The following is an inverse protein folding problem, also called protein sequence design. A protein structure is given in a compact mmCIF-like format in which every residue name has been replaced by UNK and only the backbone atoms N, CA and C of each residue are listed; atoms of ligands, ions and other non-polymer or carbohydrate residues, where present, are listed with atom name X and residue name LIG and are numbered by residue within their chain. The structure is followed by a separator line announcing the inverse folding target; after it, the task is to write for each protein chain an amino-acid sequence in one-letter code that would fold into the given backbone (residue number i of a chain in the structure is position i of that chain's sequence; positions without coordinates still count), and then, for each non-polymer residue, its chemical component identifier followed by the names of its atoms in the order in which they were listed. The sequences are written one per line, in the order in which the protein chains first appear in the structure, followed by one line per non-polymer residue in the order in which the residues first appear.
data_IF_667788362444
#
_entry.id   IF_667788362444
#
_cell.length_a   1.000
_cell.length_b   1.000
_cell.length_c   1.000
_cell.angle_alpha   90.00
_cell.angle_beta   90.00
_cell.angle_gamma   90.00
#
_symmetry.space_group_name_H-M   'P 1'
#
loop_
_entity.id
_entity.type
_entity.pdbx_description
1 polymer ?
#
# COMPACT_ATOMS: atom_id res chain seq x y z
N UNK A 1 -10.29 61.84 -13.12
CA UNK A 1 -9.71 60.76 -12.38
C UNK A 1 -10.26 59.82 -11.70
N UNK A 2 -11.04 59.79 -11.08
CA UNK A 2 -12.34 58.74 -10.17
C UNK A 2 -12.61 57.43 -11.11
N UNK A 3 -13.14 57.78 -12.54
CA UNK A 3 -13.36 56.52 -13.04
C UNK A 3 -12.45 55.76 -13.30
N UNK A 4 -11.02 55.82 -13.59
CA UNK A 4 -9.68 55.52 -13.73
C UNK A 4 -9.32 54.45 -12.33
N UNK A 5 -9.67 54.86 -11.25
CA UNK A 5 -9.74 54.49 -9.70
C UNK A 5 -10.31 53.92 -9.73
N UNK A 6 -11.95 53.66 -9.92
CA UNK A 6 -12.75 52.74 -9.83
C UNK A 6 -12.28 51.20 -10.44
N UNK A 7 -11.67 51.51 -12.39
CA UNK A 7 -11.62 50.45 -12.61
C UNK A 7 -10.85 49.39 -12.55
N UNK A 8 -9.17 49.96 -11.77
CA UNK A 8 -8.21 49.57 -11.19
C UNK A 8 -8.88 48.38 -9.90
N UNK A 9 -9.69 49.25 -9.29
CA UNK A 9 -9.83 48.35 -8.14
C UNK A 9 -11.05 47.17 -9.07
N UNK A 10 -11.82 47.31 -9.82
CA UNK A 10 -12.01 46.48 -10.38
C UNK A 10 -11.17 45.10 -11.11
N UNK A 11 -10.70 45.20 -11.88
CA UNK A 11 -9.44 44.49 -12.46
C UNK A 11 -8.94 43.87 -11.16
N UNK A 12 -8.28 45.01 -10.34
CA UNK A 12 -7.81 43.46 -9.29
C UNK A 12 -8.25 42.80 -8.40
N UNK A 13 -9.84 43.37 -7.96
CA UNK A 13 -10.74 42.21 -7.73
C UNK A 13 -11.12 40.59 -8.40
N UNK A 14 -11.39 41.22 -10.01
CA UNK A 14 -11.40 39.96 -10.35
C UNK A 14 -10.10 39.07 -10.54
N UNK A 15 -8.99 39.98 -10.84
CA UNK A 15 -7.57 38.85 -10.64
C UNK A 15 -7.73 37.81 -9.34
N UNK A 16 -7.97 38.64 -8.00
CA UNK A 16 -8.20 38.04 -6.69
C UNK A 16 -8.88 36.78 -7.00
N UNK A 17 -10.42 37.08 -6.98
CA UNK A 17 -11.10 36.25 -7.79
C UNK A 17 -10.65 34.69 -8.68
N UNK A 18 -10.07 35.22 -9.65
CA UNK A 18 -9.33 34.33 -10.83
C UNK A 18 -8.51 33.06 -9.71
N UNK A 19 -7.59 34.26 -8.60
CA UNK A 19 -6.14 33.55 -8.14
C UNK A 19 -7.15 32.44 -7.50
N UNK A 20 -8.20 32.83 -6.48
CA UNK A 20 -8.80 32.13 -5.27
C UNK A 20 -9.67 30.81 -5.92
N UNK A 21 -10.00 30.59 -7.57
CA UNK A 21 -10.98 29.54 -7.95
C UNK A 21 -9.59 28.80 -8.69
N UNK A 22 -8.67 29.38 -9.57
CA UNK A 22 -7.42 28.26 -9.25
C UNK A 22 -7.12 27.51 -8.51
N UNK A 23 -6.59 28.19 -6.82
CA UNK A 23 -6.01 27.70 -5.78
C UNK A 23 -6.99 26.70 -5.25
N UNK A 24 -8.16 26.92 -5.06
CA UNK A 24 -9.96 25.64 -4.78
C UNK A 24 -9.42 24.77 -5.78
N UNK A 25 -9.14 24.84 -7.11
CA UNK A 25 -9.38 23.99 -8.28
C UNK A 25 -7.88 22.94 -8.02
N UNK A 26 -6.86 23.41 -7.73
CA UNK A 26 -5.66 22.91 -7.49
C UNK A 26 -5.73 22.10 -6.49
N UNK A 27 -6.31 22.17 -4.93
CA UNK A 27 -6.30 21.94 -4.02
C UNK A 27 -7.31 20.89 -3.80
N UNK A 28 -8.52 21.01 -4.67
CA UNK A 28 -9.26 19.63 -4.84
C UNK A 28 -9.05 19.03 -6.11
N UNK A 29 -8.03 18.68 -6.92
CA UNK A 29 -7.36 17.65 -7.59
C UNK A 29 -6.05 17.49 -7.11
N UNK A 30 -4.89 17.96 -5.66
CA UNK A 30 -4.34 17.67 -5.31
C UNK A 30 -5.15 16.08 -4.02
N UNK A 31 -6.20 16.99 -3.60
CA UNK A 31 -7.01 16.20 -2.17
C UNK A 31 -7.40 14.85 -3.18
N UNK A 32 -8.19 14.59 -4.15
CA UNK A 32 -8.47 13.85 -4.84
C UNK A 32 -7.10 12.70 -5.63
N UNK A 33 -6.25 12.61 -5.72
CA UNK A 33 -5.25 12.18 -5.85
C UNK A 33 -4.49 11.33 -4.99
N UNK A 34 -4.58 12.62 -3.44
CA UNK A 34 -4.01 11.83 -2.24
C UNK A 34 -5.17 10.43 -1.84
N UNK A 35 -6.61 10.78 -2.16
CA UNK A 35 -7.41 9.71 -1.61
C UNK A 35 -7.05 8.63 -3.02
N UNK A 36 -6.99 8.73 -4.16
CA UNK A 36 -7.14 8.13 -5.13
C UNK A 36 -5.75 6.92 -4.65
N UNK A 37 -4.68 7.52 -3.99
CA UNK A 37 -3.39 7.18 -3.73
C UNK A 37 -3.41 6.07 -2.37
N UNK A 38 -4.68 6.36 -1.52
CA UNK A 38 -4.87 6.11 -0.19
C UNK A 38 -5.68 4.44 -0.91
N UNK A 39 -6.59 4.95 -1.51
CA UNK A 39 -7.75 3.78 -2.02
C UNK A 39 -6.80 2.27 -2.61
N UNK A 40 -5.29 3.07 -3.62
CA UNK A 40 -4.50 2.11 -4.14
C UNK A 40 -3.68 1.05 -2.60
N UNK A 41 -3.25 2.07 -1.76
CA UNK A 41 -2.75 1.38 -0.69
C UNK A 41 -3.31 0.54 -0.05
N UNK A 42 -4.37 0.95 0.22
CA UNK A 42 -5.51 0.16 1.12
C UNK A 42 -5.64 -1.26 0.33
N UNK A 43 -5.95 -1.23 -0.84
CA UNK A 43 -5.84 -2.56 -1.81
C UNK A 43 -4.44 -3.22 -1.45
N UNK A 44 -3.35 -3.19 -1.47
CA UNK A 44 -2.22 -3.82 -1.34
C UNK A 44 -2.31 -4.09 -0.05
N UNK A 45 -2.46 -3.61 0.86
CA UNK A 45 -2.88 -3.98 2.27
C UNK A 45 -3.46 -5.36 2.58
N UNK A 46 -5.04 -4.98 1.72
CA UNK A 46 -5.83 -5.91 1.67
C UNK A 46 -5.07 -7.46 1.63
N UNK A 47 -4.25 -7.31 -0.02
CA UNK A 47 -3.57 -8.32 -0.52
C UNK A 47 -2.52 -9.04 0.26
N UNK A 48 -1.75 -7.89 0.91
CA UNK A 48 -0.93 -8.24 1.93
C UNK A 48 -1.63 -9.56 3.09
N UNK A 49 -2.90 -9.36 3.69
CA UNK A 49 -3.35 -9.50 4.68
C UNK A 49 -3.76 -11.14 4.09
N UNK A 50 -4.43 -11.01 2.96
CA UNK A 50 -5.03 -12.30 2.19
C UNK A 50 -3.68 -12.95 2.76
N UNK A 51 -2.62 -13.11 2.12
CA UNK A 51 -1.31 -13.85 1.91
C UNK A 51 -1.16 -13.98 2.85
N UNK A 52 -0.57 -13.36 4.07
CA UNK A 52 -0.21 -13.61 5.43
C UNK A 52 -0.83 -14.55 6.14
N UNK A 53 -1.98 -14.19 6.25
CA UNK A 53 -3.46 -15.27 6.63
C UNK A 53 -3.37 -16.67 5.73
N UNK A 54 -3.10 -16.73 3.83
CA UNK A 54 -2.61 -17.98 3.45
C UNK A 54 -1.49 -18.80 4.50
N UNK A 55 -0.32 -17.96 4.73
CA UNK A 55 0.62 -18.26 5.28
C UNK A 55 0.26 -19.01 6.41
N UNK A 56 -0.14 -18.61 7.32
CA UNK A 56 -0.70 -19.09 8.68
C UNK A 56 -1.35 -20.79 8.15
N UNK A 57 -2.27 -20.18 7.51
CA UNK A 57 -2.99 -21.66 7.07
C UNK A 57 -2.26 -23.22 6.66
N UNK A 58 -1.31 -22.06 6.00
CA UNK A 58 -0.32 -23.52 5.56
C UNK A 58 0.72 -24.12 6.48
N UNK A 59 1.08 -22.83 7.54
CA UNK A 59 1.79 -23.86 8.57
C UNK A 59 1.16 -24.32 9.33
N UNK A 60 -0.68 -24.45 9.59
CA UNK A 60 -1.27 -25.52 10.33
C UNK A 60 -1.31 -26.74 9.53
N UNK A 61 -1.45 -26.29 8.07
CA UNK A 61 -1.21 -27.56 7.25
C UNK A 61 0.37 -28.47 7.79
N UNK A 62 1.77 -27.87 7.46
CA UNK A 62 2.79 -28.51 7.64
C UNK A 62 2.93 -28.69 9.11
N UNK A 63 2.23 -28.65 10.32
CA UNK A 63 2.41 -28.70 11.76
C UNK A 63 1.45 -30.25 11.80
N UNK A 64 0.37 -29.94 10.70
CA UNK A 64 -0.61 -31.76 10.86
C UNK A 64 0.04 -32.92 10.56
N UNK A 65 1.61 -32.74 9.34
CA UNK A 65 2.09 -33.62 9.40
C UNK A 65 3.26 -34.07 9.37
N UNK A 66 3.67 -32.27 10.22
CA UNK A 66 5.31 -32.76 10.37
C UNK A 66 5.48 -32.17 11.36
N UNK A 67 6.28 -32.72 12.97
CA UNK A 67 6.52 -32.17 14.11
C UNK A 67 8.16 -31.56 14.08
N UNK A 68 8.37 -30.13 13.46
CA UNK A 68 9.41 -29.29 13.63
C UNK A 68 8.94 -28.28 14.83
N UNK A 69 9.21 -29.07 16.29
CA UNK A 69 9.08 -27.51 17.12
C UNK A 69 9.98 -26.53 17.46
N UNK A 70 10.95 -26.56 16.47
CA UNK A 70 12.02 -25.26 16.77
C UNK A 70 11.70 -24.10 15.28
N UNK A 71 11.25 -25.19 14.38
CA UNK A 71 10.91 -24.28 13.04
C UNK A 71 9.57 -23.43 13.20
N UNK A 72 8.73 -24.24 14.06
CA UNK A 72 7.18 -23.40 14.11
C UNK A 72 7.36 -22.72 15.25
N UNK A 73 7.85 -22.72 16.04
CA UNK A 73 7.58 -22.08 17.12
C UNK A 73 8.36 -20.45 16.76
N UNK A 74 9.65 -20.36 15.99
CA UNK A 74 9.94 -19.02 15.28
C UNK A 74 8.65 -18.79 14.24
N UNK A 75 8.07 -19.50 13.20
CA UNK A 75 7.12 -19.01 12.84
C UNK A 75 5.68 -18.38 13.25
N UNK A 76 5.42 -19.16 14.65
CA UNK A 76 4.02 -18.56 15.26
C UNK A 76 4.75 -16.94 16.26
N UNK A 77 5.94 -16.79 16.36
CA UNK A 77 6.64 -15.62 16.95
C UNK A 77 6.70 -14.47 15.97
N UNK A 78 6.62 -14.66 14.62
CA UNK A 78 6.18 -13.84 13.62
C UNK A 78 4.46 -13.70 13.13
N UNK A 79 4.12 -14.83 13.21
CA UNK A 79 2.85 -14.95 12.69
C UNK A 79 1.53 -14.46 13.22
N UNK A 80 1.74 -14.67 14.42
CA UNK A 80 0.86 -13.85 15.57
C UNK A 80 0.86 -13.01 16.14
N UNK A 81 2.04 -11.77 15.59
CA UNK A 81 2.13 -10.62 15.73
C UNK A 81 0.35 -10.19 14.87
N UNK A 82 0.04 -9.10 15.92
CA UNK A 82 -1.06 -8.55 14.94
C UNK A 82 -0.28 -7.01 14.05
N UNK A 83 -0.47 -8.06 12.97
CA UNK A 83 -0.49 -7.16 11.30
C UNK A 83 -0.80 -5.71 11.59
N UNK A 84 -2.47 -5.69 12.15
CA UNK A 84 -3.14 -4.29 11.53
C UNK A 84 -2.50 -3.44 13.23
N UNK A 85 -1.95 -3.49 14.10
CA UNK A 85 -1.71 -2.74 15.05
C UNK A 85 -0.26 -2.11 15.12
N UNK A 86 0.53 -2.60 13.59
CA UNK A 86 1.99 -1.97 13.61
C UNK A 86 1.73 -0.83 12.93
N UNK A 87 3.10 -0.14 12.87
CA UNK A 87 3.38 0.92 12.05
C UNK A 87 3.86 0.40 10.67
N UNK A 88 3.50 1.45 9.43
CA UNK A 88 3.83 0.96 8.19
C UNK A 88 4.98 0.28 7.70
N UNK A 89 6.11 1.11 8.51
CA UNK A 89 7.88 0.60 8.12
C UNK A 89 7.65 -1.14 8.93
N UNK A 90 7.01 -1.14 10.26
CA UNK A 90 7.02 -2.61 11.10
C UNK A 90 5.97 -3.32 10.44
N UNK A 91 5.24 -2.82 9.68
CA UNK A 91 4.32 -4.07 8.78
C UNK A 91 5.15 -4.48 7.74
N UNK A 92 5.93 -3.53 7.00
CA UNK A 92 7.00 -3.96 5.80
C UNK A 92 8.08 -4.99 6.24
N UNK A 93 8.29 -4.61 7.40
CA UNK A 93 9.74 -5.61 7.83
C UNK A 93 9.16 -7.03 8.27
N UNK A 94 8.08 -6.64 9.01
CA UNK A 94 7.61 -8.27 9.52
C UNK A 94 6.84 -8.88 7.97
N UNK A 95 5.91 -8.16 7.29
CA UNK A 95 5.76 -8.89 5.71
C UNK A 95 6.83 -9.67 5.27
N UNK A 96 8.55 -8.96 5.31
CA UNK A 96 9.22 -9.81 4.90
C UNK A 96 9.87 -11.08 5.36
N UNK A 97 9.43 -10.64 6.95
CA UNK A 97 10.04 -12.03 7.85
C UNK A 97 9.08 -13.21 7.20
N UNK A 98 7.74 -12.55 7.07
CA UNK A 98 6.53 -14.49 6.71
C UNK A 98 7.13 -14.51 5.65
N UNK A 99 7.74 -14.03 4.54
CA UNK A 99 8.18 -14.09 3.48
C UNK A 99 9.39 -15.49 3.25
N UNK A 100 10.30 -15.13 4.18
CA UNK A 100 11.00 -16.19 4.32
C UNK A 100 10.80 -17.74 4.99
N UNK A 101 9.40 -17.55 6.21
CA UNK A 101 8.98 -18.54 6.55
C UNK A 101 8.46 -18.97 5.74
N UNK A 102 7.41 -18.34 4.83
CA UNK A 102 6.70 -19.20 3.62
C UNK A 102 7.49 -19.64 3.04
N UNK A 103 8.94 -19.40 2.88
CA UNK A 103 9.77 -19.95 1.58
C UNK A 103 10.44 -21.39 2.55
N UNK A 104 10.86 -21.43 3.93
CA UNK A 104 11.03 -22.67 4.74
C UNK A 104 9.86 -23.92 4.67
N UNK A 105 8.69 -23.01 4.98
CA UNK A 105 7.49 -23.87 4.80
C UNK A 105 6.92 -25.09 3.97
N UNK A 106 7.82 -24.26 2.24
CA UNK A 106 7.75 -24.74 1.25
C UNK A 106 8.46 -25.79 1.05
N UNK A 107 9.55 -25.73 1.28
CA UNK A 107 10.97 -26.67 1.43
C UNK A 107 10.34 -28.24 2.23
N UNK A 108 9.86 -27.34 3.69
CA UNK A 108 9.00 -28.76 4.63
C UNK A 108 8.20 -29.39 3.98
N UNK A 109 6.98 -28.49 3.39
CA UNK A 109 6.64 -29.49 2.54
C UNK A 109 6.84 -30.47 1.72
N UNK A 110 7.56 -29.80 0.84
CA UNK A 110 8.54 -30.95 -0.23
C UNK A 110 9.44 -32.09 0.00
N UNK A 111 10.08 -31.80 1.28
CA UNK A 111 11.04 -33.10 2.07
C UNK A 111 10.25 -33.70 3.03
N UNK A 112 9.05 -33.29 3.49
CA UNK A 112 7.91 -34.30 4.57
C UNK A 112 6.57 -34.38 4.27
N UNK A 113 6.22 -33.91 2.97
CA UNK A 113 4.49 -34.18 2.53
C UNK A 113 4.29 -35.50 2.47
N UNK A 114 3.30 -35.50 2.54
CA UNK A 114 2.32 -37.21 2.33
C UNK A 114 1.41 -37.12 0.99
N UNK A 115 1.06 -37.87 0.19
CA UNK A 115 0.51 -37.62 -0.76
C UNK A 115 -1.46 -37.15 -0.55
N UNK A 116 -1.69 -37.46 0.20
CA UNK A 116 -3.23 -36.82 0.53
C UNK A 116 -3.17 -35.29 1.06
N UNK A 117 -2.39 -34.75 1.80
CA UNK A 117 -1.93 -33.85 1.92
C UNK A 117 -1.87 -32.66 0.76
N UNK A 118 -0.74 -33.32 -0.23
CA UNK A 118 -0.46 -32.70 -1.18
C UNK A 118 -1.42 -31.75 -2.39
N UNK A 119 -2.31 -32.47 -2.15
CA UNK A 119 -3.41 -31.66 -3.52
C UNK A 119 -3.87 -30.60 -2.59
N UNK A 120 -4.40 -30.74 -1.21
CA UNK A 120 -4.80 -29.23 -0.59
C UNK A 120 -3.53 -28.51 -0.75
N UNK A 121 -1.89 -28.88 -0.31
CA UNK A 121 -1.05 -27.80 0.05
C UNK A 121 -0.53 -26.86 -1.94
N UNK A 122 -1.38 -28.05 -2.36
CA UNK A 122 -0.61 -27.60 -3.93
C UNK A 122 -1.18 -26.80 -4.02
N UNK A 123 -2.72 -27.09 -3.89
CA UNK A 123 -3.70 -25.65 -4.49
C UNK A 123 -3.63 -24.28 -3.49
N UNK A 124 -3.06 -24.64 -2.17
CA UNK A 124 -2.53 -23.25 -1.61
C UNK A 124 -2.11 -22.31 -2.03
N UNK A 125 -0.75 -23.19 -2.43
CA UNK A 125 0.31 -22.75 -3.17
C UNK A 125 0.37 -22.37 -4.59
N UNK A 126 -0.81 -22.68 -5.20
CA UNK A 126 -1.37 -22.10 -6.63
C UNK A 126 -1.80 -20.81 -6.32
N UNK A 127 -2.44 -20.93 -5.11
CA UNK A 127 -3.87 -19.69 -4.99
C UNK A 127 -2.26 -18.51 -4.12
N UNK A 128 -1.76 -18.91 -2.98
CA UNK A 128 -0.45 -18.12 -2.63
C UNK A 128 -0.17 -17.79 -4.43
N UNK A 129 0.67 -17.94 -4.77
CA UNK A 129 1.16 -17.57 -6.04
C UNK A 129 0.46 -16.84 -7.15
N UNK A 130 -1.04 -16.93 -7.15
CA UNK A 130 -1.73 -16.10 -8.04
C UNK A 130 -2.12 -14.47 -7.14
N UNK A 131 -1.88 -14.59 -6.16
CA UNK A 131 -2.27 -13.71 -4.84
C UNK A 131 -1.56 -12.83 -4.93
N UNK A 132 0.33 -13.20 -5.22
CA UNK A 132 1.32 -12.57 -4.58
C UNK A 132 1.53 -11.82 -6.78
N UNK A 133 1.10 -12.12 -7.44
CA UNK A 133 0.76 -11.58 -8.50
C UNK A 133 -0.14 -10.36 -8.44
N UNK A 134 -1.20 -10.74 -8.17
CA UNK A 134 -2.26 -9.53 -7.90
C UNK A 134 -1.59 -8.53 -6.74
N UNK A 135 -0.51 -8.66 -5.45
CA UNK A 135 -0.14 -8.02 -4.73
C UNK A 135 0.80 -7.22 -5.50
N UNK A 136 1.98 -7.73 -6.43
CA UNK A 136 2.69 -6.98 -7.22
C UNK A 136 2.03 -6.07 -8.57
N UNK A 137 1.19 -6.71 -9.12
CA UNK A 137 0.12 -5.23 -9.52
C UNK A 137 -0.19 -4.46 -8.93
N UNK A 138 -0.73 -4.60 -7.84
CA UNK A 138 -1.51 -3.40 -7.20
C UNK A 138 -0.37 -2.74 -6.44
N UNK A 139 0.84 -3.19 -6.07
CA UNK A 139 1.94 -2.07 -5.45
C UNK A 139 2.37 -1.53 -6.98
N UNK A 140 2.68 -1.89 -8.45
CA UNK A 140 3.07 -1.05 -9.73
C UNK A 140 2.01 0.37 -9.78
N UNK A 141 0.49 -0.41 -9.22
CA UNK A 141 -0.66 0.88 -9.31
C UNK A 141 -0.77 1.45 -8.43
N UNK A 142 -0.25 1.39 -6.97
CA UNK A 142 0.13 2.35 -6.32
C UNK A 142 1.03 3.28 -6.26
N UNK A 143 2.45 2.58 -6.79
CA UNK A 143 3.84 3.27 -7.19
C UNK A 143 3.83 4.74 -8.26
N UNK A 144 2.95 4.38 -9.49
CA UNK A 144 2.17 4.73 -10.43
C UNK A 144 1.33 6.19 -9.89
N UNK A 145 -0.08 5.79 -9.08
CA UNK A 145 -0.85 6.49 -8.26
C UNK A 145 0.12 8.08 -7.55
N UNK A 146 1.21 7.35 -6.48
CA UNK A 146 2.14 8.20 -5.96
C UNK A 146 3.06 9.14 -6.97
N UNK A 147 3.63 8.66 -7.88
CA UNK A 147 4.28 9.19 -8.93
C UNK A 147 3.89 10.52 -9.33
N UNK A 148 2.25 9.99 -9.50
CA UNK A 148 1.51 10.83 -10.04
C UNK A 148 1.00 12.26 -9.26
N UNK A 149 0.50 11.66 -8.29
CA UNK A 149 0.81 12.73 -6.63
C UNK A 149 1.56 13.79 -6.73
N UNK A 150 3.32 13.21 -6.41
CA UNK A 150 4.13 13.78 -5.55
C UNK A 150 4.38 14.75 -7.28
N UNK A 151 4.49 14.01 -8.52
CA UNK A 151 4.60 14.88 -9.72
C UNK A 151 4.05 16.01 -9.25
N UNK A 152 2.67 16.14 -8.84
CA UNK A 152 1.82 17.09 -8.87
C UNK A 152 1.85 18.22 -7.61
N UNK A 153 2.42 17.80 -6.93
CA UNK A 153 3.08 18.45 -5.64
C UNK A 153 4.71 19.08 -5.75
N UNK A 154 5.20 18.64 -6.70
CA UNK A 154 6.69 19.36 -7.27
C UNK A 154 6.14 20.27 -8.37
N UNK A 155 5.55 20.14 -8.99
CA UNK A 155 5.33 21.29 -10.18
C UNK A 155 4.46 22.30 -9.71
N UNK A 156 4.76 23.51 -10.21
CA UNK A 156 3.80 24.92 -10.00
C UNK A 156 2.78 25.26 -11.35
N UNK A 157 1.41 25.39 -10.26
CA UNK A 157 1.50 25.46 -9.06
C UNK A 157 0.96 25.06 -7.86
N UNK A 158 1.38 23.48 -8.12
CA UNK A 158 0.59 22.87 -7.44
C UNK A 158 1.46 22.59 -5.90
N UNK A 159 3.53 23.05 -6.25
CA UNK A 159 4.01 22.81 -5.18
C UNK A 159 3.62 24.68 -4.27
N UNK A 160 2.72 25.56 -4.30
CA UNK A 160 2.79 26.64 -3.59
C UNK A 160 1.23 26.63 -3.13
N UNK A 161 0.69 25.58 -3.50
CA UNK A 161 -0.53 25.61 -2.92
C UNK A 161 -0.41 23.65 -1.85
N UNK A 162 0.03 23.11 -2.53
CA UNK A 162 0.74 22.13 -1.16
C UNK A 162 1.29 22.63 -0.14
N UNK A 163 2.38 23.01 -0.53
CA UNK A 163 2.95 24.46 0.59
C UNK A 163 2.33 24.77 1.79
N UNK A 164 0.98 25.85 1.06
CA UNK A 164 0.13 26.40 1.69
C UNK A 164 -1.02 25.51 2.21
N UNK A 165 -1.40 24.33 1.99
CA UNK A 165 -2.12 23.18 3.08
C UNK A 165 -1.33 22.57 3.32
N UNK A 166 -0.51 22.51 3.39
CA UNK A 166 0.24 21.02 4.24
C UNK A 166 0.36 19.74 3.57
N UNK A 167 0.51 19.79 1.97
CA UNK A 167 0.10 18.81 1.43
C UNK A 167 1.46 17.97 1.04
N UNK A 168 1.98 16.76 1.62
CA UNK A 168 3.09 16.35 2.15
C UNK A 168 3.08 15.43 0.28
N UNK A 169 4.23 14.88 -0.34
CA UNK A 169 4.83 13.52 -0.96
C UNK A 169 4.36 12.55 -0.03
N UNK A 170 3.64 11.34 -0.75
CA UNK A 170 3.76 10.17 -0.08
C UNK A 170 4.88 9.13 -0.57
N UNK A 171 5.45 8.30 0.20
CA UNK A 171 6.58 7.60 -0.19
C UNK A 171 5.78 6.28 -1.08
N UNK A 172 6.85 5.47 -1.78
CA UNK A 172 6.50 4.45 -2.49
C UNK A 172 6.46 3.27 -2.00
N UNK A 173 5.96 2.07 -2.29
CA UNK A 173 6.18 0.84 -1.41
C UNK A 173 7.55 -0.16 -1.97
#
# INVERSE_FOLDING_TARGET
MENKMSWIVWVITAIIVFICVAVVTIFYNLTKLQEETREKYLKVDGYRMEKWNMVKQLLGYVESFHADGKTFEKAHAVLDKDFLMLGKEERLLLYRQMEEILGTLIVEVKEHGNLQCEEKIRNLCMKLKDEAYKYHMAEAEYDRCVTKYNEQIEKAPGKYVAGIFGLKKQPRL
#
